data_IF_773977367424
#
_entry.id   IF_773977367424
#
_cell.length_a   1.000
_cell.length_b   1.000
_cell.length_c   1.000
_cell.angle_alpha   90.00
_cell.angle_beta   90.00
_cell.angle_gamma   90.00
#
_symmetry.space_group_name_H-M   'P 1'
#
loop_
_entity.id
_entity.type
_entity.pdbx_description
1 polymer ?
#
# COMPACT_ATOMS: atom_id res chain seq x y z
N UNK A 1 -37.78 -26.08 -49.42
CA UNK A 1 -39.15 -25.78 -50.76
C UNK A 1 -38.98 -23.97 -51.07
N UNK A 2 -39.01 -23.63 -52.03
CA UNK A 2 -38.89 -21.96 -52.64
C UNK A 2 -40.01 -21.74 -53.18
N UNK A 3 -40.71 -20.40 -52.40
CA UNK A 3 -41.45 -19.76 -52.72
C UNK A 3 -41.97 -18.31 -53.00
N UNK A 4 -42.60 -17.45 -53.78
CA UNK A 4 -42.61 -16.21 -53.25
C UNK A 4 -43.40 -16.12 -52.10
N UNK A 5 -42.84 -15.78 -51.06
CA UNK A 5 -43.25 -16.04 -49.30
C UNK A 5 -44.00 -14.35 -49.50
N UNK A 6 -45.25 -14.58 -48.78
CA UNK A 6 -45.71 -13.62 -48.37
C UNK A 6 -46.44 -13.64 -46.90
N UNK A 7 -46.45 -12.44 -46.59
CA UNK A 7 -47.44 -12.32 -45.16
C UNK A 7 -48.22 -13.13 -44.48
N UNK A 8 -49.58 -13.64 -45.52
CA UNK A 8 -50.66 -14.56 -45.36
C UNK A 8 -49.80 -15.75 -45.12
N UNK A 9 -48.68 -16.31 -46.26
CA UNK A 9 -48.27 -17.93 -46.28
C UNK A 9 -47.52 -18.11 -44.94
N UNK A 10 -46.94 -16.88 -44.45
CA UNK A 10 -45.60 -17.07 -42.97
C UNK A 10 -46.73 -16.95 -41.70
N UNK A 11 -47.93 -17.00 -41.62
CA UNK A 11 -49.00 -16.90 -40.30
C UNK A 11 -49.89 -18.32 -40.56
N UNK A 12 -49.58 -18.88 -41.94
CA UNK A 12 -50.18 -20.25 -41.99
C UNK A 12 -48.81 -21.76 -41.57
N UNK A 13 -47.92 -21.13 -41.48
CA UNK A 13 -46.53 -21.89 -41.13
C UNK A 13 -46.60 -22.34 -39.34
N UNK A 14 -46.73 -23.98 -39.48
CA UNK A 14 -46.74 -24.55 -38.20
C UNK A 14 -45.41 -24.95 -38.09
N UNK A 15 -44.91 -25.15 -36.14
CA UNK A 15 -43.67 -25.21 -35.98
C UNK A 15 -43.55 -27.26 -36.68
N UNK A 16 -42.05 -27.27 -37.12
CA UNK A 16 -41.98 -28.70 -37.25
C UNK A 16 -41.46 -29.71 -36.05
N UNK A 17 -41.63 -30.91 -36.88
CA UNK A 17 -41.25 -31.79 -35.55
C UNK A 17 -39.77 -31.72 -34.34
N UNK A 18 -40.02 -31.92 -33.22
CA UNK A 18 -38.81 -31.78 -32.41
C UNK A 18 -37.68 -32.66 -33.62
N UNK A 19 -36.36 -32.36 -33.66
CA UNK A 19 -35.27 -32.16 -34.25
C UNK A 19 -35.33 -31.65 -35.29
N UNK A 20 -36.33 -31.23 -35.80
CA UNK A 20 -36.74 -30.93 -37.32
C UNK A 20 -36.16 -29.35 -37.54
N UNK A 21 -36.11 -28.98 -38.88
CA UNK A 21 -36.30 -27.46 -38.96
C UNK A 21 -36.80 -27.07 -40.03
N UNK A 22 -37.77 -25.98 -39.96
CA UNK A 22 -38.19 -25.50 -41.51
C UNK A 22 -37.84 -24.46 -42.12
N UNK A 23 -37.22 -25.02 -43.42
CA UNK A 23 -36.51 -23.94 -44.26
C UNK A 23 -37.25 -23.34 -45.44
N UNK A 24 -38.19 -22.11 -45.74
CA UNK A 24 -38.49 -21.64 -46.62
C UNK A 24 -37.76 -20.57 -47.44
N UNK A 25 -37.89 -20.76 -48.86
CA UNK A 25 -36.36 -19.89 -49.31
C UNK A 25 -37.30 -18.90 -50.25
N UNK A 26 -37.13 -17.39 -50.08
CA UNK A 26 -37.80 -17.06 -50.71
C UNK A 26 -37.08 -16.93 -52.54
N UNK A 27 -38.23 -16.96 -53.44
CA UNK A 27 -38.31 -17.03 -54.28
C UNK A 27 -37.74 -15.01 -54.92
N UNK A 28 -38.52 -14.22 -54.24
CA UNK A 28 -38.57 -13.02 -55.04
C UNK A 28 -37.31 -12.06 -54.46
N UNK A 29 -36.61 -12.24 -53.29
CA UNK A 29 -35.21 -12.08 -52.89
C UNK A 29 -34.43 -13.13 -52.73
N UNK A 30 -33.15 -13.01 -53.71
CA UNK A 30 -32.74 -13.83 -53.55
C UNK A 30 -31.32 -14.36 -52.65
N UNK A 31 -31.66 -15.70 -51.88
CA UNK A 31 -31.05 -16.09 -51.23
C UNK A 31 -31.51 -15.46 -50.08
N UNK A 32 -32.61 -15.10 -49.71
CA UNK A 32 -33.44 -15.02 -48.47
C UNK A 32 -34.03 -16.44 -47.78
N UNK A 33 -34.10 -17.00 -46.67
CA UNK A 33 -34.06 -17.47 -45.96
C UNK A 33 -35.33 -17.81 -44.94
N UNK A 34 -36.54 -17.69 -44.82
CA UNK A 34 -36.60 -18.15 -43.46
C UNK A 34 -36.56 -19.67 -42.75
N UNK A 35 -35.76 -19.44 -41.48
CA UNK A 35 -35.82 -20.91 -40.99
C UNK A 35 -36.76 -20.96 -39.67
N UNK A 36 -37.60 -21.90 -39.13
CA UNK A 36 -38.25 -22.17 -38.03
C UNK A 36 -37.59 -23.42 -37.26
N UNK A 37 -38.02 -23.28 -35.91
CA UNK A 37 -37.56 -24.21 -35.21
C UNK A 37 -38.51 -25.06 -34.67
N UNK A 38 -38.40 -26.28 -34.21
CA UNK A 38 -39.75 -26.70 -33.50
C UNK A 38 -40.64 -26.00 -32.64
N UNK A 39 -39.56 -25.23 -31.89
CA UNK A 39 -40.07 -24.38 -30.21
C UNK A 39 -41.29 -22.86 -31.26
N UNK A 40 -41.19 -22.98 -32.46
CA UNK A 40 -42.01 -21.96 -33.14
C UNK A 40 -41.14 -20.41 -33.49
N UNK A 41 -39.74 -20.40 -33.05
CA UNK A 41 -38.79 -19.49 -33.51
C UNK A 41 -38.07 -19.31 -34.55
N UNK A 42 -38.40 -18.23 -35.41
CA UNK A 42 -38.38 -17.98 -37.05
C UNK A 42 -37.35 -17.13 -36.82
N UNK A 43 -36.60 -17.32 -38.03
CA UNK A 43 -35.53 -16.53 -38.16
C UNK A 43 -35.37 -16.15 -39.88
N UNK A 44 -34.91 -14.98 -40.15
CA UNK A 44 -34.82 -14.40 -41.08
C UNK A 44 -32.75 -14.65 -41.64
N UNK A 45 -32.52 -15.56 -42.56
CA UNK A 45 -30.79 -14.76 -43.00
C UNK A 45 -31.60 -15.23 -44.49
N UNK A 46 -29.74 -14.58 -45.35
CA UNK A 46 -29.81 -14.59 -46.16
C UNK A 46 -28.54 -15.23 -46.83
N UNK A 47 -28.49 -16.02 -47.61
CA UNK A 47 -27.34 -16.73 -47.96
C UNK A 47 -26.58 -16.15 -49.36
N UNK A 48 -25.37 -15.53 -49.39
CA UNK A 48 -24.52 -15.06 -50.29
C UNK A 48 -23.30 -15.64 -50.77
N UNK A 49 -23.30 -15.31 -51.64
CA UNK A 49 -21.50 -15.46 -51.90
C UNK A 49 -20.84 -14.19 -51.37
N UNK A 50 -19.57 -14.76 -51.22
CA UNK A 50 -18.28 -13.60 -50.42
C UNK A 50 -17.52 -13.68 -51.37
N UNK A 51 -17.70 -12.00 -51.85
CA UNK A 51 -16.50 -11.27 -53.04
C UNK A 51 -16.53 -12.87 -54.19
N UNK A 52 -15.16 -13.06 -54.80
CA UNK A 52 -15.06 -13.71 -56.20
C UNK A 52 -14.43 -14.96 -55.99
N UNK A 53 -14.47 -15.54 -54.20
CA UNK A 53 -13.80 -16.24 -53.67
C UNK A 53 -14.51 -17.90 -53.46
N UNK A 54 -15.58 -18.02 -54.13
CA UNK A 54 -16.81 -18.68 -54.31
C UNK A 54 -17.06 -19.55 -52.94
N UNK A 55 -17.03 -18.91 -51.74
CA UNK A 55 -17.29 -19.60 -50.14
C UNK A 55 -18.51 -18.43 -49.99
N UNK A 56 -20.09 -19.22 -49.70
CA UNK A 56 -21.14 -18.90 -49.60
C UNK A 56 -20.86 -18.55 -47.81
N UNK A 57 -21.46 -17.37 -47.08
CA UNK A 57 -22.14 -16.72 -45.99
C UNK A 57 -23.57 -16.79 -45.66
N UNK A 58 -23.73 -17.05 -44.20
CA UNK A 58 -25.23 -17.08 -44.31
C UNK A 58 -25.51 -16.14 -43.09
N UNK A 59 -26.16 -15.16 -43.30
CA UNK A 59 -26.25 -13.64 -42.34
C UNK A 59 -27.55 -13.48 -41.77
N UNK A 60 -27.50 -13.77 -40.95
CA UNK A 60 -29.28 -13.72 -39.89
C UNK A 60 -29.15 -12.08 -39.57
N UNK A 61 -30.55 -11.63 -40.44
CA UNK A 61 -30.96 -10.12 -40.46
C UNK A 61 -31.86 -10.16 -39.38
N UNK A 62 -32.63 -10.79 -38.85
CA UNK A 62 -33.90 -11.00 -37.56
C UNK A 62 -34.96 -11.68 -37.41
N UNK A 63 -35.72 -11.62 -36.52
CA UNK A 63 -36.57 -12.70 -36.47
C UNK A 63 -37.93 -12.25 -36.96
N UNK A 64 -38.63 -13.38 -37.60
CA UNK A 64 -40.03 -12.93 -38.14
C UNK A 64 -40.94 -13.35 -36.31
N UNK A 65 -42.02 -12.48 -36.16
CA UNK A 65 -42.76 -11.42 -36.90
C UNK A 65 -42.35 -9.87 -36.62
N UNK A 66 -41.35 -9.98 -35.35
CA UNK A 66 -40.83 -8.61 -35.33
C UNK A 66 -40.04 -8.11 -36.69
N UNK A 67 -39.69 -8.99 -37.37
CA UNK A 67 -39.13 -8.27 -38.86
C UNK A 67 -39.32 -8.90 -39.57
N UNK A 68 -40.86 -8.15 -40.47
CA UNK A 68 -41.93 -8.70 -41.70
C UNK A 68 -41.06 -8.65 -42.75
N UNK A 69 -41.77 -9.36 -43.51
CA UNK A 69 -41.24 -9.99 -45.20
C UNK A 69 -40.47 -8.84 -45.79
N UNK A 70 -41.10 -7.53 -45.80
CA UNK A 70 -40.89 -6.89 -46.61
C UNK A 70 -39.48 -5.96 -45.88
N UNK A 71 -39.77 -5.60 -44.74
CA UNK A 71 -38.46 -5.39 -44.34
C UNK A 71 -36.82 -6.58 -44.38
N UNK A 72 -37.16 -7.96 -44.39
CA UNK A 72 -36.45 -8.77 -44.58
C UNK A 72 -35.51 -8.76 -45.71
N UNK A 73 -36.81 -8.08 -46.77
CA UNK A 73 -35.99 -8.55 -48.34
C UNK A 73 -34.96 -7.23 -48.32
N UNK A 74 -35.58 -6.36 -47.57
CA UNK A 74 -34.31 -5.05 -47.75
C UNK A 74 -33.42 -5.04 -47.08
N UNK A 75 -33.24 -5.74 -46.32
CA UNK A 75 -32.09 -6.36 -44.74
C UNK A 75 -31.04 -7.30 -45.93
N UNK A 76 -31.82 -8.36 -46.36
CA UNK A 76 -30.91 -8.95 -47.28
C UNK A 76 -30.63 -8.31 -48.58
N UNK A 77 -31.43 -7.40 -49.42
CA UNK A 77 -30.01 -7.15 -50.14
C UNK A 77 -28.90 -5.98 -49.59
N UNK A 78 -29.14 -5.46 -48.59
CA UNK A 78 -28.17 -4.87 -47.86
C UNK A 78 -27.09 -5.61 -47.65
N UNK A 79 -27.16 -6.33 -47.25
CA UNK A 79 -26.23 -7.87 -46.47
C UNK A 79 -26.12 -8.59 -47.38
N UNK A 80 -26.28 -8.47 -48.92
CA UNK A 80 -25.77 -9.62 -50.01
C UNK A 80 -24.60 -8.31 -50.68
N UNK A 81 -25.18 -7.35 -51.16
CA UNK A 81 -24.43 -6.20 -51.14
C UNK A 81 -23.03 -6.31 -50.53
N UNK A 82 -23.08 -6.08 -49.04
CA UNK A 82 -22.05 -6.03 -48.26
C UNK A 82 -21.02 -7.79 -48.29
N UNK A 83 -21.61 -8.50 -48.69
CA UNK A 83 -21.25 -10.38 -48.97
C UNK A 83 -20.61 -9.92 -50.66
N UNK A 84 -21.21 -9.45 -51.53
CA UNK A 84 -20.73 -9.39 -52.80
C UNK A 84 -19.25 -8.03 -52.91
N UNK A 85 -19.09 -7.46 -52.10
CA UNK A 85 -18.15 -6.66 -51.94
C UNK A 85 -16.81 -7.24 -51.09
N UNK A 86 -16.72 -8.31 -50.56
CA UNK A 86 -16.04 -9.23 -50.09
C UNK A 86 -15.82 -8.94 -48.26
N UNK A 87 -16.52 -8.21 -47.86
CA UNK A 87 -16.90 -8.47 -46.60
C UNK A 87 -18.01 -8.81 -46.13
N UNK A 88 -17.42 -10.17 -45.13
CA UNK A 88 -18.31 -10.95 -44.51
C UNK A 88 -18.35 -10.96 -42.53
N UNK A 89 -19.78 -10.24 -42.30
CA UNK A 89 -19.89 -9.93 -41.12
C UNK A 89 -19.63 -10.89 -39.78
N UNK A 90 -20.53 -12.25 -40.26
CA UNK A 90 -20.34 -13.56 -39.75
C UNK A 90 -18.96 -14.32 -39.54
N UNK A 91 -17.90 -14.26 -40.99
CA UNK A 91 -16.80 -14.43 -40.42
C UNK A 91 -15.52 -12.99 -39.39
N UNK A 92 -16.01 -12.39 -39.46
CA UNK A 92 -15.42 -11.48 -38.74
C UNK A 92 -15.85 -11.86 -37.27
N UNK A 93 -17.21 -11.54 -36.76
CA UNK A 93 -17.75 -12.23 -35.61
C UNK A 93 -17.58 -13.26 -34.83
N UNK A 94 -17.17 -14.51 -35.85
CA UNK A 94 -16.44 -15.75 -35.50
C UNK A 94 -15.02 -15.31 -35.31
N UNK A 95 -14.24 -14.81 -35.84
CA UNK A 95 -12.74 -15.10 -35.97
C UNK A 95 -12.54 -13.74 -34.65
N UNK A 96 -13.34 -12.69 -34.09
CA UNK A 96 -13.61 -11.91 -33.17
C UNK A 96 -13.94 -12.85 -31.77
N UNK A 97 -15.15 -13.95 -32.09
CA UNK A 97 -15.19 -14.77 -30.56
C UNK A 97 -14.32 -15.74 -30.40
N UNK A 98 -13.85 -16.36 -31.53
CA UNK A 98 -12.77 -17.74 -31.60
C UNK A 98 -11.61 -17.20 -30.88
N UNK A 99 -11.12 -15.90 -31.43
CA UNK A 99 -10.13 -15.41 -30.34
C UNK A 99 -9.95 -15.15 -28.94
N UNK A 100 -11.28 -14.16 -28.91
CA UNK A 100 -11.30 -14.29 -27.07
C UNK A 100 -11.58 -15.48 -26.47
N UNK A 101 -11.96 -16.85 -27.15
CA UNK A 101 -12.18 -17.87 -26.42
C UNK A 101 -10.43 -18.24 -25.95
N UNK A 102 -9.97 -18.70 -27.93
CA UNK A 102 -8.30 -18.89 -27.40
C UNK A 102 -7.78 -18.04 -26.52
N UNK A 103 -7.91 -16.87 -26.25
CA UNK A 103 -7.25 -16.07 -25.29
C UNK A 103 -7.33 -16.45 -24.01
N UNK A 104 -9.09 -16.97 -23.76
CA UNK A 104 -9.40 -17.22 -22.39
C UNK A 104 -8.96 -18.49 -21.78
N UNK A 105 -9.03 -19.74 -23.03
CA UNK A 105 -8.61 -21.19 -23.05
C UNK A 105 -6.89 -20.85 -23.01
N UNK A 106 -6.20 -20.56 -23.63
CA UNK A 106 -4.41 -20.17 -23.14
C UNK A 106 -4.40 -19.37 -21.77
N UNK A 107 -5.09 -19.05 -21.44
CA UNK A 107 -4.89 -18.28 -19.87
C UNK A 107 -5.19 -18.95 -18.55
N UNK A 108 -6.26 -19.89 -18.95
CA UNK A 108 -6.83 -21.05 -18.17
C UNK A 108 -5.71 -21.72 -18.06
N UNK A 109 -5.23 -22.52 -19.23
CA UNK A 109 -4.04 -23.61 -19.13
C UNK A 109 -3.23 -22.70 -18.90
N UNK A 110 -2.65 -21.67 -18.43
CA UNK A 110 -1.50 -21.38 -18.38
C UNK A 110 -1.54 -20.42 -16.63
N UNK A 111 -2.40 -21.08 -16.00
CA UNK A 111 -3.05 -20.32 -14.40
C UNK A 111 -2.11 -20.18 -13.65
N UNK A 112 -1.05 -21.25 -13.71
CA UNK A 112 0.23 -20.99 -12.86
C UNK A 112 1.20 -20.27 -13.02
N UNK A 113 0.81 -19.83 -14.13
CA UNK A 113 1.66 -18.57 -14.67
C UNK A 113 1.55 -17.34 -15.27
N UNK A 114 0.59 -16.77 -14.29
CA UNK A 114 0.32 -15.73 -14.26
C UNK A 114 0.87 -15.27 -13.29
N UNK A 115 1.03 -13.70 -13.20
CA UNK A 115 1.78 -13.01 -12.11
C UNK A 115 1.17 -13.08 -10.80
N UNK A 116 -0.46 -13.19 -10.45
CA UNK A 116 -0.45 -13.46 -9.36
C UNK A 116 -0.31 -14.72 -8.68
N UNK A 117 -0.22 -15.65 -9.77
CA UNK A 117 0.33 -17.77 -9.18
C UNK A 117 1.56 -17.20 -8.96
N UNK A 118 2.57 -16.65 -9.90
CA UNK A 118 4.17 -16.59 -9.42
C UNK A 118 4.51 -15.71 -8.33
N UNK A 119 3.89 -14.40 -8.09
CA UNK A 119 3.68 -14.16 -6.83
C UNK A 119 3.70 -14.68 -5.83
N UNK A 120 2.23 -15.55 -5.47
CA UNK A 120 2.17 -16.40 -4.54
C UNK A 120 3.39 -17.32 -3.71
N UNK A 121 3.78 -18.28 -5.26
CA UNK A 121 5.04 -18.65 -5.20
C UNK A 121 6.40 -18.18 -4.77
N UNK A 122 6.63 -16.98 -5.32
CA UNK A 122 7.82 -16.32 -4.71
C UNK A 122 7.99 -16.04 -3.27
N UNK A 123 6.53 -15.23 -2.91
CA UNK A 123 6.47 -15.18 -1.67
C UNK A 123 7.02 -16.39 -0.71
N UNK A 124 6.14 -17.51 -1.12
CA UNK A 124 6.46 -18.75 -0.42
C UNK A 124 7.70 -18.91 -0.07
N UNK A 125 7.91 -18.68 -0.87
CA UNK A 125 9.63 -19.14 -1.23
C UNK A 125 10.41 -18.35 -0.43
N UNK A 126 9.96 -17.03 -0.57
CA UNK A 126 10.85 -15.66 0.84
C UNK A 126 10.17 -16.37 1.91
N UNK A 127 9.38 -16.27 2.35
CA UNK A 127 8.61 -16.54 3.84
C UNK A 127 9.23 -17.72 4.56
N UNK A 128 9.72 -18.60 3.58
CA UNK A 128 10.20 -19.68 4.06
C UNK A 128 11.25 -20.46 3.85
N UNK A 129 12.49 -19.34 3.83
CA UNK A 129 13.54 -19.30 3.75
C UNK A 129 14.29 -18.76 5.11
N UNK A 130 14.85 -20.04 5.52
CA UNK A 130 15.44 -19.83 7.04
C UNK A 130 17.15 -19.20 6.92
N UNK A 131 17.57 -19.02 5.57
CA UNK A 131 18.53 -18.28 6.12
C UNK A 131 18.53 -16.63 5.72
N UNK A 132 17.60 -16.36 5.43
CA UNK A 132 17.75 -14.66 5.31
C UNK A 132 16.14 -14.38 5.26
N UNK A 133 15.42 -14.87 7.11
CA UNK A 133 13.99 -14.24 7.11
C UNK A 133 13.86 -12.59 7.38
N UNK A 134 12.49 -12.48 6.62
CA UNK A 134 12.32 -11.19 6.78
C UNK A 134 11.79 -10.92 8.04
N UNK A 135 11.86 -9.77 8.32
CA UNK A 135 11.29 -9.16 9.67
C UNK A 135 9.46 -9.61 9.22
N UNK A 136 8.70 -10.33 10.69
CA UNK A 136 7.10 -10.28 10.02
C UNK A 136 6.43 -9.06 9.54
N UNK A 137 6.82 -8.06 10.27
CA UNK A 137 6.52 -6.26 9.63
C UNK A 137 6.61 -6.53 8.08
N UNK A 138 8.20 -6.42 7.65
CA UNK A 138 8.50 -6.48 5.79
C UNK A 138 7.89 -7.17 5.54
N UNK A 139 7.70 -8.56 6.10
CA UNK A 139 6.81 -9.38 5.09
C UNK A 139 5.31 -9.03 5.12
N UNK A 140 4.62 -8.52 5.72
CA UNK A 140 3.74 -8.43 5.87
C UNK A 140 3.47 -6.91 5.21
N UNK A 141 3.97 -5.95 4.70
CA UNK A 141 4.52 -5.21 3.93
C UNK A 141 4.13 -5.70 2.39
N UNK A 142 4.98 -6.55 2.32
CA UNK A 142 5.36 -6.93 0.94
C UNK A 142 4.27 -7.29 0.63
N UNK A 143 3.38 -8.14 1.19
CA UNK A 143 2.45 -9.13 1.06
C UNK A 143 1.03 -8.09 0.53
N UNK A 144 0.85 -7.11 1.58
CA UNK A 144 0.28 -6.25 1.01
C UNK A 144 0.07 -5.10 -0.20
N UNK A 145 1.22 -4.91 -0.74
CA UNK A 145 1.34 -4.30 -1.67
C UNK A 145 1.48 -5.48 -3.15
N UNK A 146 1.66 -7.22 -3.29
CA UNK A 146 1.32 -7.72 -3.90
C UNK A 146 0.13 -7.46 -4.17
N UNK A 147 -0.70 -7.75 -3.02
CA UNK A 147 -2.37 -8.20 -3.27
C UNK A 147 -2.96 -6.18 -3.63
N UNK A 148 -2.44 -6.17 -2.79
CA UNK A 148 -3.76 -4.41 -2.84
C UNK A 148 -2.67 -3.66 -4.28
N UNK A 149 -2.00 -3.64 -4.99
CA UNK A 149 -1.16 -2.84 -5.80
C UNK A 149 -0.86 -4.15 -6.98
N UNK A 150 0.23 -4.54 -6.92
CA UNK A 150 0.24 -6.09 -7.85
C UNK A 150 -0.18 -6.57 -8.77
N UNK A 151 -1.67 -6.91 -7.92
CA UNK A 151 -2.58 -8.27 -8.40
C UNK A 151 -4.01 -7.79 -9.08
N UNK A 152 -4.34 -6.73 -8.21
CA UNK A 152 -5.27 -6.41 -8.94
C UNK A 152 -5.16 -5.45 -10.40
N UNK A 153 -3.83 -4.98 -10.60
CA UNK A 153 -3.44 -4.17 -12.07
C UNK A 153 -2.73 -5.12 -13.38
N UNK A 154 -1.71 -6.46 -12.81
CA UNK A 154 -1.38 -7.44 -13.64
C UNK A 154 -1.62 -9.12 -13.07
N UNK A 155 -1.92 -9.34 -12.03
CA UNK A 155 -2.31 -10.49 -11.65
C UNK A 155 -2.79 -11.64 -12.49
N UNK A 156 -4.05 -11.03 -13.37
CA UNK A 156 -4.38 -11.94 -14.63
C UNK A 156 -3.60 -11.84 -15.91
N UNK A 157 -2.60 -11.05 -15.83
CA UNK A 157 -1.65 -11.62 -17.10
C UNK A 157 -0.47 -12.52 -17.11
N UNK A 158 -0.09 -12.98 -17.55
CA UNK A 158 1.15 -14.25 -17.83
C UNK A 158 2.24 -13.40 -17.58
N UNK A 159 3.08 -13.70 -16.60
CA UNK A 159 4.32 -12.95 -16.36
C UNK A 159 5.07 -12.78 -17.37
N UNK A 160 5.42 -13.86 -18.36
CA UNK A 160 5.84 -13.97 -19.56
C UNK A 160 5.23 -12.73 -20.51
N UNK A 161 4.16 -12.48 -20.51
CA UNK A 161 3.66 -11.71 -21.51
C UNK A 161 3.74 -10.08 -20.56
N UNK A 162 3.62 -10.31 -19.62
CA UNK A 162 3.85 -8.55 -19.11
C UNK A 162 4.98 -7.68 -19.48
N UNK A 163 5.08 -6.42 -20.02
CA UNK A 163 6.08 -5.65 -20.49
C UNK A 163 6.89 -5.15 -19.34
N UNK A 164 7.80 -4.00 -19.92
CA UNK A 164 8.44 -2.87 -18.78
C UNK A 164 7.37 -1.76 -18.40
N UNK A 165 6.67 -1.26 -19.68
CA UNK A 165 5.55 -0.51 -19.39
C UNK A 165 4.89 -0.56 -18.55
N UNK A 166 4.30 -1.71 -18.63
CA UNK A 166 3.03 -2.63 -17.49
C UNK A 166 3.54 -2.13 -16.35
N UNK A 167 5.19 -2.51 -15.84
CA UNK A 167 5.88 -2.72 -14.66
C UNK A 167 5.74 -1.08 -13.96
N UNK A 168 6.34 -0.13 -15.15
CA UNK A 168 6.90 1.32 -15.25
C UNK A 168 4.92 1.87 -14.53
N UNK A 169 4.25 2.09 -15.51
CA UNK A 169 3.12 2.34 -15.45
C UNK A 169 2.87 2.49 -13.79
N UNK A 170 2.52 1.20 -13.43
CA UNK A 170 1.91 1.03 -12.23
C UNK A 170 2.91 1.42 -11.52
N UNK A 171 3.75 1.52 -11.33
CA UNK A 171 5.07 2.03 -10.29
C UNK A 171 4.57 3.84 -10.69
N UNK A 172 4.71 4.71 -11.39
CA UNK A 172 4.56 5.91 -11.46
C UNK A 172 3.05 6.46 -11.62
N UNK A 173 1.97 5.33 -11.34
CA UNK A 173 0.48 5.56 -11.57
C UNK A 173 0.56 6.04 -9.97
N UNK A 174 0.99 5.07 -9.36
CA UNK A 174 1.05 5.06 -7.30
C UNK A 174 1.15 6.21 -6.88
N UNK A 175 2.78 6.70 -7.71
CA UNK A 175 3.37 8.42 -7.47
C UNK A 175 2.22 9.40 -7.92
N UNK A 176 1.65 9.22 -8.56
CA UNK A 176 0.53 10.72 -9.05
C UNK A 176 -0.75 10.36 -8.42
N UNK A 177 -1.22 9.13 -7.93
CA UNK A 177 -2.62 8.85 -7.12
C UNK A 177 -2.05 9.97 -5.86
N UNK A 178 -0.89 9.73 -5.16
CA UNK A 178 -0.27 10.31 -3.89
C UNK A 178 -0.41 11.91 -4.01
N UNK A 179 0.26 12.25 -5.18
CA UNK A 179 0.22 13.63 -5.42
C UNK A 179 -1.24 14.59 -5.74
N UNK A 180 -2.21 13.47 -6.27
CA UNK A 180 -3.51 13.76 -6.11
C UNK A 180 -4.25 14.08 -5.14
N UNK A 181 -3.89 13.10 -4.07
CA UNK A 181 -4.66 12.74 -2.72
C UNK A 181 -3.80 13.94 -1.96
N UNK A 182 -2.70 14.44 -2.00
CA UNK A 182 -1.98 15.54 -1.21
C UNK A 182 -2.43 16.66 -1.78
N UNK A 183 -2.65 17.41 -3.07
CA UNK A 183 -3.24 18.35 -3.56
C UNK A 183 -4.72 18.58 -2.85
N UNK A 184 -5.73 17.84 -3.00
CA UNK A 184 -7.17 17.46 -2.71
C UNK A 184 -7.19 17.83 -1.11
N UNK A 185 -6.25 17.13 -0.26
CA UNK A 185 -5.76 17.24 1.33
C UNK A 185 -5.43 18.78 1.60
N UNK A 186 -5.05 19.46 1.16
CA UNK A 186 -4.49 21.13 1.01
C UNK A 186 -5.81 21.72 0.91
N UNK A 187 -6.57 21.80 0.39
CA UNK A 187 -7.70 22.18 -0.25
C UNK A 187 -8.84 22.11 1.11
N UNK A 188 -8.71 20.74 1.80
CA UNK A 188 -9.53 20.69 2.91
C UNK A 188 -9.03 21.16 4.12
N UNK A 189 -9.89 21.17 5.44
CA UNK A 189 -9.53 22.08 6.77
C UNK A 189 -8.22 21.77 7.07
N UNK A 190 -7.82 22.82 7.92
CA UNK A 190 -6.49 23.01 8.43
C UNK A 190 -6.44 21.58 9.57
N UNK A 191 -7.54 20.80 10.10
CA UNK A 191 -7.03 19.18 10.92
C UNK A 191 -6.51 18.71 10.09
N UNK A 192 -6.61 18.54 8.65
CA UNK A 192 -5.91 17.22 7.78
C UNK A 192 -4.58 17.74 7.03
N UNK A 193 -3.98 18.59 7.50
CA UNK A 193 -2.53 18.91 7.14
C UNK A 193 -1.52 18.24 7.90
N UNK A 194 -1.64 17.68 8.62
CA UNK A 194 -0.60 16.85 9.43
C UNK A 194 -0.50 15.60 9.41
N UNK A 195 -1.41 14.69 9.25
CA UNK A 195 -0.85 13.00 8.89
C UNK A 195 -0.10 12.97 7.35
N UNK A 196 0.66 11.89 7.31
CA UNK A 196 1.01 11.55 6.24
C UNK A 196 0.21 11.10 5.07
N UNK A 197 0.41 11.72 3.72
CA UNK A 197 -0.53 11.29 2.61
C UNK A 197 0.05 9.32 2.36
N UNK A 198 -1.08 8.67 2.34
CA UNK A 198 -0.50 7.28 1.92
C UNK A 198 -0.71 6.81 0.60
N UNK A 199 0.43 6.36 0.12
CA UNK A 199 1.10 6.35 -1.48
C UNK A 199 2.34 7.37 -1.91
N UNK A 200 2.91 8.12 -1.37
CA UNK A 200 3.90 8.68 -2.08
C UNK A 200 5.05 8.51 -2.37
N UNK A 201 6.01 8.65 -2.96
CA UNK A 201 7.31 8.33 -3.76
C UNK A 201 7.88 7.59 -2.57
N UNK A 202 8.13 7.45 -1.53
CA UNK A 202 8.43 6.01 -0.51
C UNK A 202 7.52 5.08 -0.60
N UNK A 203 6.41 5.03 -1.33
CA UNK A 203 5.73 4.18 -1.59
C UNK A 203 6.02 3.51 -2.81
N UNK A 204 6.25 4.07 -3.71
CA UNK A 204 6.36 4.16 -5.07
C UNK A 204 8.02 3.49 -5.28
N UNK A 205 9.37 3.94 -4.44
CA UNK A 205 9.87 3.12 -4.67
C UNK A 205 10.05 1.76 -3.28
N UNK A 206 8.94 1.52 -2.74
CA UNK A 206 8.63 0.42 -2.36
C UNK A 206 8.77 -0.60 -2.85
N UNK A 207 7.20 -0.37 -3.90
CA UNK A 207 6.87 -1.06 -4.96
C UNK A 207 7.42 -1.39 -5.69
N UNK A 208 8.71 -0.35 -6.29
CA UNK A 208 9.65 -0.64 -7.34
C UNK A 208 10.40 -1.87 -6.53
N UNK A 209 10.94 -1.46 -5.25
CA UNK A 209 11.97 -2.40 -4.64
C UNK A 209 11.49 -3.96 -4.59
N UNK A 210 10.25 -4.12 -4.27
CA UNK A 210 9.20 -5.17 -4.43
C UNK A 210 9.01 -6.17 -5.85
N UNK A 211 8.89 -5.47 -6.65
CA UNK A 211 8.24 -5.56 -8.22
C UNK A 211 9.74 -5.85 -8.48
N UNK A 212 10.66 -5.20 -8.36
CA UNK A 212 12.35 -5.41 -8.88
C UNK A 212 12.42 -7.04 -8.12
N UNK A 213 12.46 -7.57 -6.90
CA UNK A 213 12.87 -8.43 -6.27
C UNK A 213 12.23 -9.50 -6.54
N UNK A 214 11.03 -9.22 -6.88
CA UNK A 214 10.02 -10.84 -7.68
C UNK A 214 10.66 -11.24 -9.32
N UNK A 215 10.80 -9.60 -10.03
CA UNK A 215 11.27 -9.85 -11.21
C UNK A 215 12.75 -10.81 -11.10
N UNK A 216 13.83 -10.38 -10.73
CA UNK A 216 14.56 -10.86 -10.02
C UNK A 216 14.72 -12.36 -9.79
N UNK A 217 14.14 -12.36 -9.27
CA UNK A 217 13.65 -14.02 -9.09
C UNK A 217 13.00 -15.18 -9.83
N UNK A 218 12.19 -14.21 -10.34
CA UNK A 218 11.44 -15.26 -11.64
C UNK A 218 12.78 -15.50 -12.82
N UNK A 219 13.40 -14.32 -13.52
CA UNK A 219 14.78 -14.45 -14.04
C UNK A 219 15.39 -15.57 -13.71
N UNK A 220 15.87 -15.42 -12.28
CA UNK A 220 16.80 -16.96 -11.68
C UNK A 220 15.98 -18.10 -12.31
N UNK A 221 14.32 -18.15 -11.80
CA UNK A 221 13.70 -19.55 -11.94
C UNK A 221 13.19 -19.49 -13.26
N UNK A 222 14.15 -19.08 -14.39
CA UNK A 222 13.72 -19.42 -16.03
C UNK A 222 12.38 -18.95 -16.20
N UNK A 223 11.63 -18.46 -15.33
CA UNK A 223 9.96 -17.91 -15.83
C UNK A 223 9.73 -16.97 -16.54
N UNK A 224 10.80 -15.95 -17.12
CA UNK A 224 10.98 -15.03 -17.93
C UNK A 224 12.75 -15.03 -18.16
N UNK A 225 12.97 -14.68 -19.38
CA UNK A 225 13.96 -14.01 -20.20
C UNK A 225 15.28 -13.67 -19.49
N UNK A 226 14.35 -12.14 -18.61
CA UNK A 226 14.83 -11.22 -18.25
C UNK A 226 13.88 -10.18 -18.03
N UNK A 227 14.23 -9.77 -16.60
CA UNK A 227 13.71 -8.75 -15.54
C UNK A 227 13.21 -7.51 -16.64
N UNK A 228 11.75 -7.40 -16.09
CA UNK A 228 11.20 -6.01 -17.55
C UNK A 228 11.83 -4.80 -16.44
N UNK A 229 11.52 -4.83 -15.32
CA UNK A 229 12.93 -3.54 -15.03
C UNK A 229 13.61 -3.97 -14.51
N UNK A 230 14.54 -2.15 -15.01
CA UNK A 230 15.87 -2.35 -14.71
C UNK A 230 16.54 -2.35 -13.38
N UNK A 231 17.75 -3.28 -13.27
CA UNK A 231 18.37 -3.28 -12.23
C UNK A 231 18.83 -2.17 -11.37
N UNK A 232 19.09 -1.25 -12.15
CA UNK A 232 19.42 0.06 -11.60
C UNK A 232 18.62 1.22 -11.96
N UNK A 233 17.47 0.67 -12.01
CA UNK A 233 16.47 2.17 -12.62
C UNK A 233 15.48 3.05 -11.27
N UNK A 234 16.04 2.18 -10.37
CA UNK A 234 14.96 2.92 -8.89
C UNK A 234 14.89 4.26 -8.57
N UNK A 235 16.36 5.15 -8.76
CA UNK A 235 16.29 6.42 -8.83
C UNK A 235 15.73 7.08 -9.79
N UNK A 236 15.42 6.71 -11.21
CA UNK A 236 14.85 7.21 -12.25
C UNK A 236 13.26 7.20 -12.44
N UNK A 237 12.64 5.78 -12.21
CA UNK A 237 11.19 6.09 -11.90
C UNK A 237 10.98 5.98 -11.17
N UNK A 238 11.23 5.33 -9.57
CA UNK A 238 11.08 6.23 -8.25
C UNK A 238 11.35 6.13 -7.27
N UNK A 239 11.93 7.52 -7.43
CA UNK A 239 12.96 8.42 -6.91
C UNK A 239 12.48 8.18 -5.45
N UNK A 240 13.28 7.71 -4.24
CA UNK A 240 13.02 8.04 -2.69
C UNK A 240 13.29 9.12 -2.56
N UNK A 241 11.97 9.62 -1.74
CA UNK A 241 12.03 10.77 -1.01
C UNK A 241 13.22 11.65 -0.48
N UNK A 242 13.33 12.81 -0.89
CA UNK A 242 14.64 12.94 -0.27
C UNK A 242 14.65 13.01 1.36
N UNK A 243 16.05 13.31 1.85
CA UNK A 243 16.24 12.85 3.36
C UNK A 243 15.81 14.11 4.07
N UNK A 244 15.48 13.97 5.16
CA UNK A 244 14.38 14.96 6.23
C UNK A 244 15.81 15.44 6.77
N UNK A 245 15.78 16.85 6.69
CA UNK A 245 16.93 17.40 7.94
C UNK A 245 16.43 18.48 9.06
N UNK A 246 15.06 18.36 9.22
CA UNK A 246 14.34 18.79 10.34
C UNK A 246 14.96 18.20 11.73
N UNK A 247 15.44 19.55 12.61
CA UNK A 247 16.04 19.55 13.69
C UNK A 247 14.76 20.87 14.38
N UNK A 248 14.32 20.49 15.45
CA UNK A 248 13.54 20.99 16.15
C UNK A 248 14.50 22.08 17.17
N UNK A 249 13.76 23.92 16.86
CA UNK A 249 14.30 24.67 17.99
C UNK A 249 14.17 24.29 19.68
N UNK A 250 14.62 24.91 20.23
CA UNK A 250 14.52 24.76 21.84
C UNK A 250 13.12 25.27 22.58
N UNK A 251 12.98 26.64 21.75
CA UNK A 251 11.75 26.86 21.77
C UNK A 251 10.52 26.23 21.19
N UNK A 252 10.67 25.31 19.84
CA UNK A 252 9.84 24.22 19.85
C UNK A 252 9.45 23.06 20.56
N UNK A 253 10.56 22.64 21.05
CA UNK A 253 10.39 21.76 22.32
C UNK A 253 9.62 22.14 23.57
N UNK A 254 9.99 23.28 23.80
CA UNK A 254 9.33 23.36 25.23
C UNK A 254 7.64 23.78 24.43
N UNK A 255 7.27 24.36 23.76
CA UNK A 255 6.06 24.32 23.10
C UNK A 255 5.10 22.99 23.14
N UNK A 256 6.04 22.10 22.40
CA UNK A 256 5.77 20.45 22.25
C UNK A 256 5.50 19.84 23.61
N UNK A 257 6.64 20.43 24.42
CA UNK A 257 6.29 19.74 25.62
C UNK A 257 4.80 20.36 26.66
N UNK A 258 4.55 21.77 26.62
CA UNK A 258 3.96 22.70 26.55
C UNK A 258 2.00 21.68 26.23
N UNK A 259 2.67 21.54 24.88
CA UNK A 259 1.60 21.32 24.30
C UNK A 259 1.12 19.49 24.94
N UNK A 260 2.00 19.18 25.50
CA UNK A 260 1.77 17.71 25.71
C UNK A 260 0.77 17.64 27.23
N UNK A 261 0.85 18.95 28.41
CA UNK A 261 -0.23 18.42 28.81
C UNK A 261 -1.37 18.58 29.25
N UNK A 262 -2.26 19.12 27.48
CA UNK A 262 -3.57 19.43 27.59
C UNK A 262 -3.95 17.91 27.38
N UNK A 263 -3.02 16.48 27.16
CA UNK A 263 -3.15 15.36 27.05
C UNK A 263 -3.56 14.30 27.81
N UNK A 264 -4.54 13.26 28.00
CA UNK A 264 -3.77 12.43 29.62
C UNK A 264 -2.64 11.61 29.55
N UNK A 265 -2.48 11.16 30.75
CA UNK A 265 -1.33 11.27 31.26
C UNK A 265 -0.44 10.39 30.87
N UNK A 266 -1.27 8.71 30.07
CA UNK A 266 -0.44 8.15 28.95
C UNK A 266 0.47 8.76 28.13
N UNK A 267 -0.83 9.43 27.30
CA UNK A 267 -0.26 9.94 26.07
C UNK A 267 0.70 11.64 26.10
N UNK A 268 0.49 11.92 27.45
CA UNK A 268 1.89 12.80 27.70
C UNK A 268 2.84 12.80 28.09
N UNK A 269 3.15 10.98 29.10
CA UNK A 269 4.12 10.43 29.07
C UNK A 269 4.96 10.28 27.88
N UNK A 270 4.15 9.39 26.81
CA UNK A 270 4.79 8.93 25.92
C UNK A 270 5.06 10.20 25.05
N UNK A 271 4.86 11.12 25.00
CA UNK A 271 5.38 12.50 23.94
C UNK A 271 6.71 12.76 24.97
N UNK A 272 6.64 12.87 26.07
CA UNK A 272 7.41 13.53 26.94
C UNK A 272 8.85 12.58 27.61
N UNK A 273 8.49 11.13 27.28
CA UNK A 273 9.67 10.40 27.35
C UNK A 273 10.35 9.92 25.70
N UNK A 274 9.75 10.48 24.83
CA UNK A 274 10.84 10.21 23.67
C UNK A 274 11.46 11.83 23.81
N UNK A 275 10.87 12.73 23.78
CA UNK A 275 11.88 13.93 24.39
C UNK A 275 13.49 14.04 24.71
N UNK A 276 12.72 13.00 26.11
CA UNK A 276 13.84 12.90 27.65
C UNK A 276 15.24 11.94 26.69
N UNK A 277 14.43 10.89 26.69
CA UNK A 277 15.25 9.29 26.37
C UNK A 277 15.47 9.36 24.86
N UNK A 278 15.21 10.08 23.70
CA UNK A 278 15.83 10.21 22.87
C UNK A 278 15.18 8.48 21.80
N UNK A 279 14.56 7.77 23.15
CA UNK A 279 14.49 6.25 22.16
C UNK A 279 13.51 6.39 21.32
N UNK A 280 13.27 5.09 20.11
CA UNK A 280 12.52 4.93 18.82
C UNK A 280 11.44 5.16 19.13
N UNK A 281 10.31 5.55 18.61
CA UNK A 281 8.67 5.89 18.65
C UNK A 281 7.95 4.66 18.90
N UNK A 282 8.45 3.32 18.75
CA UNK A 282 8.07 1.87 19.27
C UNK A 282 8.57 1.48 20.22
N UNK A 283 10.04 1.92 20.57
CA UNK A 283 10.24 1.25 21.78
C UNK A 283 9.78 2.02 22.84
N UNK A 284 9.76 3.49 22.91
CA UNK A 284 8.60 3.80 23.77
C UNK A 284 7.05 3.35 23.82
N UNK A 285 6.82 3.39 22.95
CA UNK A 285 5.24 2.81 22.92
C UNK A 285 4.79 1.75 23.20
N UNK A 286 5.78 0.84 22.86
CA UNK A 286 5.39 -0.29 23.47
C UNK A 286 6.40 -1.13 24.59
N UNK A 287 6.67 0.32 24.85
CA UNK A 287 7.12 -0.26 26.63
C UNK A 287 6.96 -1.19 27.49
N UNK A 288 6.71 -2.23 28.47
CA UNK A 288 6.70 -2.82 29.50
C UNK A 288 7.32 -3.20 30.24
N UNK A 289 6.37 -3.37 31.82
CA UNK A 289 6.90 -2.81 32.93
C UNK A 289 8.51 -3.60 33.84
N UNK A 290 8.38 -4.82 33.08
CA UNK A 290 9.87 -5.43 33.77
C UNK A 290 11.18 -4.94 32.60
N UNK A 291 10.81 -4.31 31.64
CA UNK A 291 12.16 -3.26 31.37
C UNK A 291 12.46 -2.29 32.38
N UNK A 292 11.31 -1.88 32.99
CA UNK A 292 11.59 -0.50 33.84
C UNK A 292 12.23 -0.72 35.26
N UNK A 293 13.78 -0.46 35.78
CA UNK A 293 13.97 -0.52 36.98
C UNK A 293 13.76 1.29 37.54
N UNK A 294 12.56 1.69 38.15
CA UNK A 294 12.61 2.91 38.45
C UNK A 294 12.67 3.42 39.95
N UNK A 295 13.94 2.51 40.85
CA UNK A 295 14.55 2.77 41.72
C UNK A 295 16.01 3.06 41.19
N UNK A 296 16.68 2.40 40.43
CA UNK A 296 17.98 2.49 40.39
C UNK A 296 17.52 3.73 38.85
N UNK A 297 16.45 3.83 38.28
CA UNK A 297 16.62 4.84 37.22
C UNK A 297 16.94 4.42 35.98
N UNK A 298 16.41 2.57 35.25
CA UNK A 298 17.41 2.55 34.36
C UNK A 298 16.28 1.93 33.40
N UNK A 299 16.47 1.98 32.25
CA UNK A 299 15.38 1.47 30.80
C UNK A 299 16.59 0.64 30.30
N UNK A 300 16.09 -0.98 30.33
CA UNK A 300 16.93 -1.40 29.71
C UNK A 300 15.92 -2.51 28.70
N UNK A 301 16.40 -2.15 27.19
CA UNK A 301 15.44 -2.92 26.44
C UNK A 301 16.59 -3.43 25.94
N UNK A 302 15.72 -5.16 25.66
CA UNK A 302 15.90 -6.34 25.07
C UNK A 302 16.32 -5.88 23.34
N UNK A 303 17.24 -6.97 23.14
CA UNK A 303 17.55 -6.64 21.85
C UNK A 303 16.42 -7.51 21.04
N UNK A 304 15.89 -8.10 21.48
CA UNK A 304 14.72 -9.02 20.47
C UNK A 304 13.57 -7.59 20.17
N UNK A 305 13.68 -6.46 20.97
CA UNK A 305 13.24 -5.45 20.86
C UNK A 305 13.26 -4.15 19.56
N UNK A 306 14.87 -4.60 19.68
CA UNK A 306 15.56 -3.04 19.20
C UNK A 306 15.57 -3.51 17.43
N UNK A 307 15.38 -2.84 16.79
CA UNK A 307 16.18 -2.73 15.14
C UNK A 307 16.95 -3.41 14.79
N UNK A 308 18.39 -3.45 15.72
CA UNK A 308 19.67 -3.84 15.29
C UNK A 308 19.91 -4.86 15.86
N UNK A 309 18.55 -5.97 16.49
CA UNK A 309 19.24 -6.81 17.66
C UNK A 309 20.11 -6.79 18.51
N UNK A 310 20.43 -5.51 18.81
CA UNK A 310 21.32 -5.36 20.32
C UNK A 310 20.29 -4.92 21.63
N UNK A 311 20.35 -5.28 22.40
CA UNK A 311 20.11 -4.82 23.61
C UNK A 311 20.44 -3.46 23.93
N UNK A 312 20.00 -2.59 24.81
CA UNK A 312 20.87 -1.58 25.95
C UNK A 312 20.14 -1.00 26.43
N UNK A 313 20.73 -0.33 27.46
CA UNK A 313 19.94 0.35 28.79
C UNK A 313 19.93 1.96 28.47
N UNK A 314 19.43 2.82 29.09
CA UNK A 314 18.86 4.20 28.98
C UNK A 314 18.47 4.99 30.10
N UNK A 315 19.54 5.87 30.49
CA UNK A 315 19.01 6.17 31.78
C UNK A 315 18.01 7.02 32.24
N UNK A 316 17.29 7.26 33.03
CA UNK A 316 15.53 7.78 33.72
C UNK A 316 16.27 8.48 34.34
N UNK A 317 15.93 9.86 33.78
CA UNK A 317 16.04 11.40 34.57
C UNK A 317 15.06 11.53 35.80
N UNK A 318 15.17 12.30 37.00
CA UNK A 318 14.15 12.77 37.50
C UNK A 318 12.31 13.06 37.00
N UNK A 319 12.84 13.89 36.31
CA UNK A 319 11.97 14.21 35.02
C UNK A 319 11.45 13.05 34.34
N UNK A 320 11.98 12.37 33.87
CA UNK A 320 11.19 10.77 33.39
C UNK A 320 10.69 9.66 34.06
N UNK A 321 11.54 9.50 35.33
CA UNK A 321 10.78 9.16 36.46
C UNK A 321 9.61 9.66 36.91
N UNK A 322 9.19 10.99 37.01
CA UNK A 322 8.06 11.60 37.72
C UNK A 322 6.83 11.13 36.30
N UNK A 323 7.38 11.40 35.30
CA UNK A 323 6.24 11.26 34.11
C UNK A 323 5.76 9.43 34.17
N UNK A 324 6.74 8.38 34.62
CA UNK A 324 6.45 7.55 34.42
C UNK A 324 5.56 6.81 35.65
N UNK A 325 6.12 8.04 36.99
CA UNK A 325 5.29 7.52 38.37
C UNK A 325 3.91 8.09 38.07
N UNK A 326 2.93 9.10 37.20
CA UNK A 326 2.13 9.30 36.87
C UNK A 326 1.25 8.59 35.84
N UNK A 327 1.73 7.52 35.78
CA UNK A 327 1.05 6.28 34.93
C UNK A 327 1.06 5.21 35.10
N UNK A 328 2.39 4.61 36.15
CA UNK A 328 2.32 3.70 36.58
C UNK A 328 0.81 2.89 37.55
N UNK A 329 0.67 1.23 37.18
CA UNK A 329 -0.72 0.91 37.49
C UNK A 329 -0.54 0.78 38.69
N UNK A 330 -1.97 1.16 39.19
CA UNK A 330 -1.89 0.99 40.68
C UNK A 330 -1.70 -0.33 41.54
N UNK A 331 -2.13 -1.36 40.57
CA UNK A 331 -1.90 -2.57 41.29
C UNK A 331 -0.57 -2.91 40.54
N UNK A 332 0.33 -4.23 41.17
CA UNK A 332 1.72 -4.83 40.84
C UNK A 332 1.50 -4.97 39.39
N UNK A 333 1.87 -4.80 38.37
CA UNK A 333 1.83 -4.91 36.68
C UNK A 333 2.97 -6.16 36.79
N UNK A 334 2.42 -7.13 35.77
CA UNK A 334 3.58 -8.06 35.42
C UNK A 334 4.53 -7.75 34.30
N UNK A 335 5.35 -8.47 34.57
CA UNK A 335 6.66 -7.75 33.95
C UNK A 335 6.33 -7.58 32.19
N UNK A 336 5.50 -8.61 31.56
CA UNK A 336 5.01 -8.94 30.38
C UNK A 336 3.75 -7.44 29.97
N UNK A 337 3.49 -6.60 31.30
CA UNK A 337 2.62 -5.53 31.20
C UNK A 337 2.66 -4.12 29.97
N UNK A 338 2.55 -3.94 29.27
CA UNK A 338 2.62 -2.62 28.62
C UNK A 338 2.09 -1.08 29.37
N UNK A 339 2.72 -0.35 29.80
CA UNK A 339 2.63 0.94 30.29
C UNK A 339 1.86 1.54 30.33
N UNK A 340 2.08 1.85 28.51
CA UNK A 340 1.10 3.46 27.43
C UNK A 340 0.16 3.10 26.92
N UNK A 341 -0.36 1.27 27.53
CA UNK A 341 -1.10 0.83 26.64
C UNK A 341 -2.45 1.83 26.78
N UNK A 342 -3.64 1.10 26.49
CA UNK A 342 -5.14 1.56 27.18
C UNK A 342 -5.02 0.15 27.86
N UNK A 343 -5.12 -0.84 27.18
CA UNK A 343 -4.77 -2.03 28.48
C UNK A 343 -3.38 -2.66 28.41
N UNK A 344 -3.09 -3.63 29.86
CA UNK A 344 -1.75 -3.85 29.62
C UNK A 344 -1.48 -5.01 28.63
N UNK A 345 -2.30 -5.05 27.81
CA UNK A 345 -2.30 -6.45 26.83
C UNK A 345 -1.72 -5.75 25.13
N UNK A 346 -1.84 -4.42 25.73
CA UNK A 346 -0.82 -3.41 23.84
C UNK A 346 -0.40 -2.13 24.29
N UNK A 347 0.86 -2.12 23.56
CA UNK A 347 1.22 -0.69 23.84
C UNK A 347 0.53 0.19 23.21
N UNK A 348 0.65 1.93 23.09
CA UNK A 348 0.48 2.95 22.38
C UNK A 348 0.23 2.86 20.84
N UNK A 349 -0.81 3.26 20.09
CA UNK A 349 -0.77 3.23 19.07
C UNK A 349 -1.80 4.32 18.19
N UNK A 350 -1.95 5.12 18.83
CA UNK A 350 -2.95 6.74 18.66
C UNK A 350 -1.56 7.55 17.80
N UNK A 351 -0.85 7.32 17.38
CA UNK A 351 0.10 8.26 17.07
C UNK A 351 0.00 9.20 16.18
N UNK A 352 -0.48 9.20 15.00
CA UNK A 352 -0.80 10.32 13.99
C UNK A 352 -2.19 11.04 14.66
N UNK A 353 -3.29 10.94 15.89
CA UNK A 353 -4.09 11.76 16.11
C UNK A 353 -3.30 12.43 17.34
N UNK A 354 -2.73 11.73 18.12
CA UNK A 354 -2.04 12.65 19.04
C UNK A 354 -1.00 13.49 18.61
N UNK A 355 -0.54 13.22 17.07
CA UNK A 355 0.13 14.52 16.58
C UNK A 355 -0.03 15.70 16.02
N UNK A 356 -1.79 15.51 15.78
CA UNK A 356 -2.71 16.82 15.12
C UNK A 356 -2.67 16.97 16.20
N UNK A 357 -3.37 16.25 17.37
CA UNK A 357 -3.33 17.94 18.48
C UNK A 357 -1.95 18.16 19.09
N UNK A 358 -1.14 17.76 19.30
CA UNK A 358 0.09 18.66 19.98
C UNK A 358 0.13 19.61 19.24
N UNK A 359 0.18 19.41 17.30
CA UNK A 359 0.59 20.46 16.31
C UNK A 359 -0.64 21.63 16.55
N UNK A 360 -1.82 21.61 16.85
CA UNK A 360 -2.79 22.50 16.82
C UNK A 360 -2.29 22.95 18.18
N UNK A 361 -1.84 22.12 19.32
CA UNK A 361 -2.14 23.24 20.44
C UNK A 361 -0.39 23.90 20.67
N UNK A 362 0.68 23.40 19.76
CA UNK A 362 2.00 23.79 20.31
C UNK A 362 2.15 24.60 19.02
N UNK A 363 1.09 24.77 18.16
CA UNK A 363 1.67 25.76 16.91
C UNK A 363 2.68 25.44 16.28
N UNK A 364 3.80 24.30 16.29
CA UNK A 364 4.49 23.73 16.01
C UNK A 364 4.32 23.10 14.82
N UNK A 365 4.24 23.08 13.49
CA UNK A 365 3.93 22.02 12.70
C UNK A 365 5.36 21.79 11.62
N UNK A 366 5.15 20.41 10.60
CA UNK A 366 6.07 19.90 9.61
C UNK A 366 7.23 19.33 10.45
N UNK A 367 6.92 18.42 11.70
CA UNK A 367 7.73 17.46 12.30
C UNK A 367 6.81 16.39 12.38
N UNK A 368 7.95 15.59 12.44
CA UNK A 368 7.79 13.78 13.03
C UNK A 368 7.91 13.19 14.16
N UNK A 369 7.37 12.06 14.60
CA UNK A 369 8.02 12.19 15.61
C UNK A 369 9.72 11.40 15.69
N UNK A 370 9.94 11.10 14.69
CA UNK A 370 11.65 10.58 14.40
C UNK A 370 12.19 12.06 14.52
N UNK A 371 11.78 13.32 14.26
CA UNK A 371 12.25 14.37 14.00
C UNK A 371 12.79 14.91 15.65
N UNK A 372 11.81 14.47 16.74
CA UNK A 372 12.45 14.19 18.03
C UNK A 372 13.76 13.82 18.65
N UNK A 373 13.90 12.29 17.81
CA UNK A 373 15.63 11.86 18.04
C UNK A 373 15.97 12.53 17.39
N UNK A 374 15.95 12.61 16.03
CA UNK A 374 16.84 13.35 15.26
C UNK A 374 17.69 14.70 16.31
N UNK A 375 16.46 15.80 16.78
CA UNK A 375 16.50 17.17 17.72
C UNK A 375 17.59 16.39 18.50
N UNK A 376 17.39 15.05 19.38
CA UNK A 376 18.07 15.32 20.86
C UNK A 376 19.74 14.34 19.93
N UNK A 377 19.90 13.98 18.93
CA UNK A 377 21.03 13.50 18.62
C UNK A 377 21.66 14.53 18.30
N UNK A 378 21.60 15.59 17.47
CA UNK A 378 22.14 17.14 16.93
C UNK A 378 22.37 18.08 18.44
N UNK A 379 21.38 18.14 18.94
CA UNK A 379 21.64 18.60 20.92
C UNK A 379 22.39 18.16 21.35
N UNK A 380 22.63 16.35 21.32
CA UNK A 380 23.91 16.47 21.95
C UNK A 380 25.31 16.20 21.66
N UNK A 381 25.37 16.46 20.33
CA UNK A 381 26.48 17.21 19.73
C UNK A 381 26.50 18.62 19.74
N UNK A 382 25.60 19.39 20.06
CA UNK A 382 25.84 21.41 20.69
C UNK A 382 26.02 21.04 21.72
N UNK A 383 25.57 19.88 22.86
CA UNK A 383 26.36 19.81 24.18
C UNK A 383 27.71 19.58 24.25
N UNK A 384 28.48 18.78 23.28
CA UNK A 384 29.65 18.41 23.23
C UNK A 384 29.54 17.05 23.25
N UNK A 385 28.91 16.44 23.12
CA UNK A 385 28.93 15.12 23.17
C UNK A 385 29.49 14.68 22.08
N UNK A 386 30.86 13.66 22.40
CA UNK A 386 31.19 12.88 21.01
C UNK A 386 30.77 12.72 20.21
N UNK A 387 30.72 12.40 18.64
CA UNK A 387 29.70 11.79 17.75
C UNK A 387 29.56 10.40 18.04
N UNK A 388 30.77 9.73 18.17
CA UNK A 388 30.23 7.92 18.28
C UNK A 388 29.39 7.66 19.82
N UNK A 389 29.39 8.85 20.85
CA UNK A 389 28.71 8.62 22.05
C UNK A 389 27.62 9.02 21.39
N UNK A 390 27.05 10.31 21.15
CA UNK A 390 25.48 10.49 20.79
C UNK A 390 25.15 9.28 19.53
N UNK A 391 25.83 8.42 18.24
CA UNK A 391 25.03 7.61 17.76
C UNK A 391 24.79 6.86 18.56
N UNK A 392 25.80 5.94 19.68
CA UNK A 392 25.80 4.97 20.49
C UNK A 392 24.38 5.11 21.24
N UNK A 393 24.83 6.39 21.89
CA UNK A 393 22.92 6.98 22.41
C UNK A 393 22.04 6.87 21.77
N UNK A 394 21.56 6.95 20.38
CA UNK A 394 20.70 6.90 19.56
C UNK A 394 20.75 4.94 19.23
N UNK A 395 21.23 4.35 19.93
CA UNK A 395 21.34 2.98 19.43
C UNK A 395 21.28 2.62 17.68
N UNK A 396 22.60 3.58 17.06
CA UNK A 396 22.36 3.80 15.62
C UNK A 396 23.92 3.12 15.12
N UNK A 397 23.44 1.89 14.56
CA UNK A 397 25.02 1.35 14.15
C UNK A 397 25.65 1.14 12.90
N UNK A 398 24.16 1.55 12.19
CA UNK A 398 24.32 2.05 10.43
C UNK A 398 25.53 3.23 10.09
N UNK A 399 25.73 3.80 10.93
CA UNK A 399 26.97 5.00 11.01
C UNK A 399 28.25 4.44 11.34
N UNK A 400 28.52 3.39 11.65
CA UNK A 400 29.87 2.86 11.54
C UNK A 400 30.53 2.28 9.93
N UNK A 401 31.23 2.42 9.45
CA UNK A 401 32.02 1.71 8.86
C UNK A 401 31.89 0.30 8.94
N UNK A 402 32.35 -0.18 7.81
CA UNK A 402 32.79 -2.01 7.42
C UNK A 402 33.81 -2.19 8.72
N UNK A 403 34.91 -1.17 8.16
CA UNK A 403 36.27 -1.33 9.57
C UNK A 403 35.67 -0.92 10.93
N UNK A 404 35.34 -0.06 11.24
CA UNK A 404 34.75 0.37 12.56
C UNK A 404 34.28 -0.60 13.45
N UNK A 405 33.20 -1.44 12.62
CA UNK A 405 32.05 -2.42 12.97
C UNK A 405 33.24 -4.06 13.37
N UNK A 406 34.32 -3.94 12.58
CA UNK A 406 35.39 -4.83 12.87
C UNK A 406 35.98 -4.81 14.10
N UNK A 407 36.76 -3.51 13.98
CA UNK A 407 37.63 -3.28 15.36
C UNK A 407 37.35 -2.35 16.06
N UNK A 408 36.51 -1.61 16.51
CA UNK A 408 35.39 -1.12 17.73
C UNK A 408 34.36 -1.64 18.04
N UNK A 409 34.72 -2.40 18.85
CA UNK A 409 33.80 -3.36 19.63
C UNK A 409 33.53 -2.87 21.12
N UNK A 410 33.70 -1.85 21.51
CA UNK A 410 33.32 -1.05 22.70
C UNK A 410 31.74 -0.68 22.69
N UNK A 411 31.06 -0.88 24.07
CA UNK A 411 29.70 -0.48 24.41
C UNK A 411 29.58 0.76 24.58
N UNK A 412 30.07 1.52 24.82
CA UNK A 412 29.98 2.78 25.10
C UNK A 412 28.94 3.06 26.20
N UNK A 413 28.74 1.85 27.06
CA UNK A 413 27.89 2.43 27.77
C UNK A 413 27.56 3.44 28.78
N UNK A 414 28.95 3.51 29.66
CA UNK A 414 28.98 4.74 30.37
C UNK A 414 28.83 5.74 29.89
N UNK A 415 29.19 6.18 28.43
CA UNK A 415 29.39 7.52 27.36
C UNK A 415 27.82 8.03 27.11
N UNK A 416 27.23 6.33 26.80
CA UNK A 416 25.91 6.96 26.41
C UNK A 416 24.99 7.49 27.48
N UNK A 417 24.82 6.51 28.78
CA UNK A 417 24.38 7.14 29.85
C UNK A 417 24.98 8.73 30.46
N UNK A 418 26.33 8.91 29.99
CA UNK A 418 26.76 10.58 30.58
C UNK A 418 25.62 10.90 29.41
N UNK A 419 26.00 10.70 28.02
CA UNK A 419 25.57 11.62 26.82
C UNK A 419 23.86 12.16 26.93
N UNK A 420 23.09 11.01 27.01
CA UNK A 420 21.64 10.76 27.48
C UNK A 420 21.01 11.84 29.05
N UNK A 421 22.29 11.66 29.96
CA UNK A 421 21.96 12.32 30.97
C UNK A 421 22.15 13.74 30.55
N UNK A 422 22.99 14.38 30.13
CA UNK A 422 23.09 15.92 29.92
C UNK A 422 21.98 16.02 29.15
N UNK A 423 21.35 15.50 28.14
CA UNK A 423 20.34 16.07 26.88
C UNK A 423 19.27 15.79 27.82
N UNK A 424 18.91 15.11 29.12
CA UNK A 424 17.75 15.21 29.45
C UNK A 424 18.01 16.41 30.64
N UNK A 425 18.87 16.48 31.27
CA UNK A 425 18.90 17.99 31.92
C UNK A 425 18.60 19.33 30.98
N UNK A 426 19.40 19.24 29.70
CA UNK A 426 19.38 20.60 28.96
C UNK A 426 17.94 20.05 28.58
N UNK A 427 16.61 19.46 28.32
CA UNK A 427 15.50 19.38 28.17
C UNK A 427 14.74 19.86 29.56
N UNK A 428 15.15 19.39 30.45
CA UNK A 428 14.91 19.90 31.91
C UNK A 428 14.52 21.39 32.04
N UNK A 429 15.91 21.83 31.70
CA UNK A 429 16.24 23.32 31.89
C UNK A 429 15.16 24.27 31.37
N UNK A 430 15.27 23.61 29.94
CA UNK A 430 14.23 24.38 28.62
C UNK A 430 12.30 24.56 29.53
N UNK A 431 12.16 23.09 30.43
CA UNK A 431 10.95 23.53 30.15
C UNK A 431 10.54 24.31 31.61
N UNK A 432 11.68 23.64 32.49
CA UNK A 432 11.49 24.49 33.68
C UNK A 432 11.58 26.37 33.99
N UNK A 433 12.22 26.77 32.96
CA UNK A 433 12.23 28.04 32.26
C UNK A 433 11.12 28.53 31.29
N UNK A 434 10.30 27.86 31.04
CA UNK A 434 8.60 28.33 30.34
C UNK A 434 7.90 28.41 31.53
N UNK A 435 7.90 27.34 32.87
CA UNK A 435 7.03 27.59 34.48
C UNK A 435 6.83 29.08 34.51
N UNK A 436 5.67 29.21 34.76
CA UNK A 436 5.11 30.29 34.82
C UNK A 436 5.07 30.55 36.48
N UNK A 437 5.71 30.75 37.16
CA UNK A 437 6.25 31.10 38.44
C UNK A 437 5.36 31.31 39.67
N UNK A 438 4.04 31.39 40.28
CA UNK A 438 3.11 31.27 41.16
C UNK A 438 3.41 31.72 42.06
N UNK A 439 3.69 32.74 43.15
CA UNK A 439 3.79 33.02 44.13
C UNK A 439 2.61 32.36 45.18
N UNK A 440 3.42 31.57 45.66
CA UNK A 440 2.50 31.03 47.20
C UNK A 440 1.74 32.39 47.96
N UNK A 441 0.10 32.36 48.52
CA UNK A 441 -0.21 33.30 49.45
C UNK A 441 0.90 33.25 50.57
N UNK A 442 1.64 34.19 50.81
CA UNK A 442 2.22 34.30 52.30
C UNK A 442 1.03 33.67 53.62
N UNK A 443 1.44 32.57 53.90
CA UNK A 443 0.65 31.57 55.30
C UNK A 443 0.49 32.92 55.80
N UNK A 444 -0.46 33.55 56.43
CA UNK A 444 -1.11 35.11 57.76
C UNK A 444 -0.63 33.78 58.68
N UNK A 445 0.18 34.23 59.59
CA UNK A 445 0.69 33.79 61.32
C UNK A 445 -0.72 34.09 61.90
N UNK A 446 -1.18 33.47 62.69
CA UNK A 446 -2.54 33.91 63.50
C UNK A 446 -1.62 34.58 64.51
N UNK A 447 -2.24 35.52 64.88
CA UNK A 447 -1.99 36.45 65.94
C UNK A 447 -2.50 36.21 67.41
N UNK A 448 -1.44 35.98 68.49
CA UNK A 448 -1.35 36.58 69.53
C UNK A 448 -2.27 35.33 70.34
#
# INVERSE_FOLDING_TARGET
>A
MKLAITDAFLRTLAPPPKGERLEVRDETEAGLILRMTHGGAATWSVRGRVGTDGRHSRVKLGTWPALGISAARSEARKARGTLETGADPVASKRAVRQARKATKEAVKAAEGETVSARLLEWQRARLGDPAAPWSPRYAAEVVRVCDKVIVPALGAKLLRATTREDWTALIQGRKADAVARKAKRKTDEPAKRGAPAKGGAGAAAFLYRTASAFLNYAEALGWIAAPMLPRKGAATIAPPPPDRARVLTDAELAAIWKAADREPPKLRAFTRLLMLTAAREREVADMVAGELDLEAGRWSIPGARTKNRVGYVLPLSPLALAELRTVWPNEVPEPGDFILGRSASNGFRGFGRLKLRLDAASKVTEWRWHDLRRTARTGMTRLGVPRDHAEAAINHISGRSALERTYDRHDYAPEVIAALTLWQAHVAGLVSASAEVVPLPKRRRPAG
#
